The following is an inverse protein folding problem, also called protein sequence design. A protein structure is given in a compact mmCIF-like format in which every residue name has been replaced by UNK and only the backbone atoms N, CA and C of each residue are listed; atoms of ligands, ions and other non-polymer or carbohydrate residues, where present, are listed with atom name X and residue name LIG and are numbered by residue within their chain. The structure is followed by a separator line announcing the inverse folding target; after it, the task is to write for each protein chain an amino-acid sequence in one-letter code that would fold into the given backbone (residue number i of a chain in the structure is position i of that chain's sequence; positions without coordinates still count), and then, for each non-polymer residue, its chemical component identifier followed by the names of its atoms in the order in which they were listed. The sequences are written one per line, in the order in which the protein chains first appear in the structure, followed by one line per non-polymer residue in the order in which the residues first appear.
data_IF_259143256297
#
_entry.id   IF_259143256297
#
_cell.length_a   1.000
_cell.length_b   1.000
_cell.length_c   1.000
_cell.angle_alpha   90.00
_cell.angle_beta   90.00
_cell.angle_gamma   90.00
#
_symmetry.space_group_name_H-M   'P 1'
#
loop_
_entity.id
_entity.type
_entity.pdbx_description
1 polymer ?
#
# COMPACT_ATOMS: atom_id res chain seq x y z
N UNK A 1 22.49 -0.13 3.04
CA UNK A 1 20.84 0.66 2.01
C UNK A 1 20.85 -0.38 0.83
N UNK A 2 21.77 -1.13 0.19
CA UNK A 2 21.35 -2.27 -1.07
C UNK A 2 19.86 -3.37 -0.26
N UNK A 3 20.39 -3.23 1.00
CA UNK A 3 19.87 -4.33 1.82
C UNK A 3 18.69 -3.92 2.33
N UNK A 4 18.23 -3.31 2.60
CA UNK A 4 16.82 -2.89 2.87
C UNK A 4 16.08 -2.76 1.59
N UNK A 5 16.48 -1.91 0.88
CA UNK A 5 15.43 -2.12 -0.29
C UNK A 5 15.24 -3.45 -1.00
N UNK A 6 16.16 -4.19 -0.74
CA UNK A 6 15.95 -5.46 -1.58
C UNK A 6 15.22 -6.39 -0.74
N UNK A 7 15.07 -6.59 0.66
CA UNK A 7 14.04 -7.20 1.28
C UNK A 7 12.45 -5.95 1.44
N UNK A 8 12.47 -4.93 1.08
CA UNK A 8 11.32 -4.19 0.35
C UNK A 8 10.84 -4.95 -0.94
N UNK A 9 11.39 -5.23 -1.89
CA UNK A 9 11.14 -5.63 -3.04
C UNK A 9 10.87 -7.38 -2.86
N UNK A 10 11.43 -8.02 -1.79
CA UNK A 10 11.35 -9.34 -1.69
C UNK A 10 9.87 -9.03 -0.63
N UNK A 11 9.44 -8.47 -0.38
CA UNK A 11 8.52 -8.29 0.88
C UNK A 11 7.19 -7.92 -0.55
N UNK A 12 7.07 -7.24 -1.27
CA UNK A 12 6.38 -6.89 -2.56
C UNK A 12 5.99 -7.89 -3.44
N UNK A 13 7.13 -8.45 -3.99
CA UNK A 13 7.20 -9.68 -4.47
C UNK A 13 5.78 -10.82 -3.71
N UNK A 14 6.48 -11.37 -2.46
CA UNK A 14 5.45 -11.84 -1.61
C UNK A 14 4.11 -11.83 -1.60
N UNK A 15 3.53 -10.26 -1.42
CA UNK A 15 2.49 -9.96 -1.05
C UNK A 15 1.64 -9.96 -2.63
N UNK A 16 2.89 -10.40 -3.58
CA UNK A 16 1.86 -10.25 -5.14
C UNK A 16 1.71 -11.54 -5.59
N UNK A 17 2.73 -12.28 -4.79
CA UNK A 17 2.42 -14.11 -4.87
C UNK A 17 0.72 -14.66 -3.82
N UNK A 18 0.78 -13.86 -2.84
CA UNK A 18 0.01 -13.87 -1.76
C UNK A 18 -1.21 -13.78 -2.36
N UNK A 19 -1.55 -12.23 -3.54
CA UNK A 19 -2.41 -12.37 -4.32
C UNK A 19 -2.87 -13.18 -5.04
N UNK A 20 -2.44 -13.88 -6.04
CA UNK A 20 -2.34 -14.73 -6.70
C UNK A 20 -2.96 -16.21 -6.15
N UNK A 21 -3.10 -16.11 -4.52
CA UNK A 21 -3.28 -17.42 -4.01
C UNK A 21 -2.61 -18.22 -4.00
N UNK A 22 -1.17 -17.98 -4.72
CA UNK A 22 -0.08 -19.15 -5.00
C UNK A 22 0.59 -19.30 -3.67
N UNK A 23 0.53 -18.47 -2.80
CA UNK A 23 1.08 -19.05 -0.96
C UNK A 23 -0.12 -18.96 -0.29
N UNK A 24 -0.17 -19.80 1.11
CA UNK A 24 -1.05 -20.32 1.54
C UNK A 24 -1.22 -19.03 2.62
N UNK A 25 -0.71 -18.00 2.40
CA UNK A 25 -0.52 -17.15 3.49
C UNK A 25 -2.01 -15.96 2.88
N UNK A 26 -2.44 -15.63 4.24
CA UNK A 26 -2.79 -14.37 3.85
C UNK A 26 -2.48 -12.88 3.47
N UNK A 27 -3.32 -12.62 2.46
CA UNK A 27 -2.80 -11.48 1.46
C UNK A 27 -2.81 -10.24 2.09
N UNK A 28 -3.24 -9.98 2.93
CA UNK A 28 -3.57 -8.82 4.10
C UNK A 28 -2.16 -9.34 5.20
N UNK A 29 -1.92 -10.03 5.44
CA UNK A 29 -0.28 -10.59 6.54
C UNK A 29 0.67 -10.12 5.79
N UNK A 30 0.85 -10.54 4.28
CA UNK A 30 1.80 -9.97 3.60
C UNK A 30 2.18 -8.37 3.42
N UNK A 31 0.92 -7.75 3.21
CA UNK A 31 0.70 -6.09 3.62
C UNK A 31 1.33 -5.63 4.73
N UNK A 32 0.87 -6.05 5.67
CA UNK A 32 1.17 -5.68 7.15
C UNK A 32 2.59 -6.04 6.98
N UNK A 33 3.10 -6.84 6.83
CA UNK A 33 5.13 -7.12 6.64
C UNK A 33 5.30 -6.20 6.51
N UNK A 34 4.96 -5.55 4.94
CA UNK A 34 5.55 -4.77 3.89
C UNK A 34 5.19 -3.15 5.16
N UNK A 35 4.09 -2.57 5.14
CA UNK A 35 3.93 -1.52 6.27
C UNK A 35 4.66 -1.71 7.85
N UNK A 36 5.27 -3.40 8.58
CA UNK A 36 5.65 -3.07 9.58
C UNK A 36 7.44 -2.55 9.06
N UNK A 37 7.89 -2.96 7.97
CA UNK A 37 8.98 -3.26 7.83
C UNK A 37 9.35 -1.53 7.21
N UNK A 38 8.47 -0.94 6.50
CA UNK A 38 8.60 0.31 5.92
C UNK A 38 8.79 1.54 7.54
N UNK A 39 7.85 1.11 8.07
CA UNK A 39 7.80 1.86 9.76
C UNK A 39 8.63 1.98 10.74
N UNK A 40 9.45 0.63 9.94
CA UNK A 40 10.71 0.48 11.28
C UNK A 40 12.07 0.76 10.42
N UNK A 41 12.06 0.55 9.06
CA UNK A 41 12.80 1.85 8.50
C UNK A 41 12.92 2.98 7.91
N UNK A 42 11.53 4.17 8.30
CA UNK A 42 11.52 5.52 8.15
C UNK A 42 12.62 6.32 7.72
N UNK A 43 13.99 6.18 8.27
CA UNK A 43 15.20 6.80 7.79
C UNK A 43 15.29 6.76 6.11
N UNK A 44 14.97 5.42 5.54
CA UNK A 44 15.37 5.50 4.19
C UNK A 44 13.96 5.87 3.41
N UNK A 45 13.08 6.49 4.07
CA UNK A 45 11.70 7.28 3.37
C UNK A 45 12.26 7.74 1.80
N UNK A 46 12.94 8.24 1.72
CA UNK A 46 13.61 8.85 0.31
C UNK A 46 13.81 7.79 -0.80
N UNK A 47 14.01 6.48 -0.19
CA UNK A 47 14.14 5.67 -1.29
C UNK A 47 13.19 4.90 -1.39
N UNK A 48 12.31 4.76 -0.33
CA UNK A 48 11.17 4.31 -0.81
C UNK A 48 10.21 4.71 -1.66
N UNK A 49 9.77 5.83 -1.35
CA UNK A 49 9.36 7.29 -2.40
C UNK A 49 9.30 6.59 -4.03
N UNK A 50 10.47 6.47 -4.38
CA UNK A 50 10.83 6.14 -5.69
C UNK A 50 10.28 4.26 -6.30
N UNK A 51 10.63 3.87 -4.93
CA UNK A 51 9.84 2.56 -5.16
C UNK A 51 8.32 2.50 -4.98
N UNK A 52 7.96 3.28 -4.62
CA UNK A 52 5.91 3.17 -4.30
C UNK A 52 5.49 3.91 -5.81
N UNK A 53 6.58 4.95 -5.98
CA UNK A 53 6.11 5.21 -7.34
C UNK A 53 5.96 4.32 -8.28
N UNK A 54 7.14 3.57 -8.41
CA UNK A 54 7.51 2.70 -9.83
C UNK A 54 6.93 1.72 -9.80
N UNK A 55 5.75 0.93 -8.45
CA UNK A 55 4.71 0.46 -8.00
C UNK A 55 3.82 0.71 -8.88
N UNK A 56 3.15 2.13 -8.24
CA UNK A 56 1.87 2.67 -9.13
C UNK A 56 2.31 2.58 -10.64
N UNK A 57 3.06 3.04 -11.13
CA UNK A 57 3.51 2.81 -12.29
C UNK A 57 3.62 1.64 -13.32
N UNK A 58 3.67 0.51 -12.33
CA UNK A 58 3.53 -0.60 -13.36
C UNK A 58 2.24 -1.28 -13.25
N UNK A 59 2.00 -1.82 -14.97
CA UNK A 59 0.69 -2.48 -14.47
C UNK A 59 0.30 -4.02 -13.88
N UNK A 60 1.03 -4.01 -13.81
CA UNK A 60 1.29 -5.44 -12.74
C UNK A 60 1.65 -5.54 -11.35
N UNK A 61 2.09 -4.76 -10.82
CA UNK A 61 2.48 -4.22 -9.81
C UNK A 61 1.18 -4.29 -8.48
N UNK A 62 1.36 -4.51 -7.20
CA UNK A 62 0.42 -4.60 -6.07
C UNK A 62 -0.04 -3.23 -5.77
N UNK A 63 -0.90 -2.63 -6.56
CA UNK A 63 -1.50 -0.70 -6.22
C UNK A 63 -2.19 -1.12 -4.62
N UNK A 64 -2.50 -2.25 -4.13
CA UNK A 64 -2.85 -2.04 -2.62
C UNK A 64 -2.05 -2.27 -1.91
N UNK A 65 -0.97 -2.60 -2.12
CA UNK A 65 0.61 -2.34 -0.69
C UNK A 65 1.00 -0.96 -1.04
N UNK A 66 0.78 -0.12 -2.15
CA UNK A 66 0.65 1.32 -2.00
C UNK A 66 -0.31 1.63 -0.60
N UNK A 67 -1.90 1.70 -1.49
CA UNK A 67 -2.37 2.47 -0.59
C UNK A 67 -2.55 2.16 0.65
N UNK A 68 -1.94 0.75 1.13
CA UNK A 68 -1.98 0.19 2.69
C UNK A 68 -1.02 0.68 3.61
N UNK A 69 0.14 0.68 2.88
CA UNK A 69 1.07 1.53 3.33
C UNK A 69 0.88 3.33 3.37
N UNK A 70 0.06 3.59 2.63
CA UNK A 70 0.03 5.00 2.66
C UNK A 70 -1.10 5.25 3.92
N UNK A 71 -2.34 4.75 3.52
CA UNK A 71 -3.18 4.83 4.91
C UNK A 71 -2.76 5.51 6.37
N UNK A 72 -1.96 4.78 6.44
CA UNK A 72 -1.32 4.48 7.93
C UNK A 72 0.24 5.72 7.52
N UNK A 73 1.17 5.78 6.55
CA UNK A 73 1.87 6.24 6.65
C UNK A 73 1.88 8.23 6.50
N UNK A 74 1.00 8.16 5.10
CA UNK A 74 0.17 8.99 4.62
C UNK A 74 1.16 10.39 4.26
N UNK A 75 1.94 9.72 3.44
CA UNK A 75 3.31 10.55 2.80
C UNK A 75 2.68 11.61 1.94
N UNK A 76 2.74 12.58 1.62
CA UNK A 76 1.95 13.51 0.89
C UNK A 76 3.00 13.58 -0.45
N UNK A 77 4.06 12.94 -0.41
CA UNK A 77 4.71 12.83 -2.06
C UNK A 77 3.73 11.96 -2.76
N UNK A 78 3.81 10.49 -2.08
CA UNK A 78 2.70 9.64 -2.83
C UNK A 78 1.90 9.93 -3.65
N UNK A 79 0.78 10.95 -2.82
CA UNK A 79 -0.19 11.55 -3.28
C UNK A 79 -0.20 12.53 -4.16
N UNK A 80 0.62 13.45 -3.94
CA UNK A 80 1.26 14.40 -5.16
C UNK A 80 1.33 13.63 -6.29
N UNK A 81 2.13 12.77 -6.16
CA UNK A 81 2.36 12.19 -7.48
C UNK A 81 1.48 11.33 -8.03
N UNK A 82 0.51 10.51 -7.67
CA UNK A 82 -1.25 9.62 -7.93
C UNK A 82 -1.82 10.96 -8.39
N UNK A 83 -1.89 12.47 -7.65
CA UNK A 83 -2.76 13.49 -8.37
C UNK A 83 -2.28 13.70 -9.88
N UNK A 84 -1.06 13.76 -9.61
CA UNK A 84 -0.14 14.27 -10.86
C UNK A 84 -0.63 13.48 -11.86
N UNK A 85 -0.26 12.37 -12.23
CA UNK A 85 -0.44 10.93 -13.07
C UNK A 85 -1.83 10.92 -13.75
N UNK A 86 -2.70 11.17 -12.66
CA UNK A 86 -4.45 10.91 -13.02
C UNK A 86 -4.73 12.07 -13.75
N UNK A 87 -4.22 13.54 -13.34
CA UNK A 87 -4.36 14.57 -14.42
C UNK A 87 -3.65 14.46 -16.18
N UNK A 88 -2.77 14.15 -15.86
CA UNK A 88 -1.85 13.76 -17.46
C UNK A 88 -2.50 12.63 -17.97
N UNK A 89 -3.16 11.51 -17.39
CA UNK A 89 -3.49 9.97 -18.24
C UNK A 89 -4.94 9.63 -18.37
N UNK A 90 -5.26 9.40 -19.45
CA UNK A 90 -6.56 8.87 -19.72
C UNK A 90 -6.13 7.58 -19.50
N UNK A 91 -5.56 6.90 -18.69
CA UNK A 91 -5.11 5.90 -18.68
C UNK A 91 -5.99 5.00 -17.74
N UNK A 92 -6.84 3.72 -17.96
CA UNK A 92 -7.10 2.48 -17.23
C UNK A 92 -7.09 2.59 -16.02
N UNK A 93 -5.72 3.01 -15.10
CA UNK A 93 -5.14 3.08 -14.40
C UNK A 93 -5.75 4.23 -13.33
N UNK A 94 -6.46 5.35 -13.88
CA UNK A 94 -6.89 6.17 -13.08
C UNK A 94 -7.93 5.64 -12.22
N UNK A 95 -8.50 4.71 -12.19
CA UNK A 95 -9.58 3.95 -11.64
C UNK A 95 -8.83 3.74 -10.17
N UNK A 96 -7.65 3.17 -10.78
CA UNK A 96 -6.89 1.99 -9.21
C UNK A 96 -5.65 3.16 -8.48
N UNK A 97 -5.48 4.67 -9.38
CA UNK A 97 -4.90 5.65 -8.64
C UNK A 97 -5.87 6.33 -7.96
N UNK A 98 -7.18 6.12 -7.94
CA UNK A 98 -7.93 6.93 -7.37
C UNK A 98 -8.40 6.36 -5.93
N UNK A 99 -8.32 4.63 -6.11
CA UNK A 99 -8.12 4.01 -4.50
C UNK A 99 -7.18 4.30 -3.81
N UNK A 100 -6.28 4.31 -4.19
CA UNK A 100 -4.84 4.89 -3.70
C UNK A 100 -4.83 6.13 -2.72
N UNK A 101 -5.92 6.88 -3.32
CA UNK A 101 -6.09 8.29 -3.09
C UNK A 101 -7.18 8.54 -1.96
N UNK A 102 -7.97 7.12 -2.24
CA UNK A 102 -8.97 7.26 -0.61
C UNK A 102 -8.36 6.51 0.53
N UNK A 103 -7.00 5.79 0.73
CA UNK A 103 -6.56 5.44 1.71
C UNK A 103 -5.88 7.07 2.30
N UNK A 104 -6.28 7.90 1.71
CA UNK A 104 -5.48 8.83 2.43
C UNK A 104 -7.20 10.15 2.43
N UNK A 105 -8.17 9.52 2.38
CA UNK A 105 -9.50 10.19 3.22
C UNK A 105 -9.54 9.81 4.40
N UNK A 106 -10.46 10.11 5.05
CA UNK A 106 -10.76 10.08 6.37
C UNK A 106 -11.15 8.74 6.30
N UNK A 107 -12.25 8.63 5.23
CA UNK A 107 -13.30 7.43 5.15
C UNK A 107 -12.55 6.38 4.14
N UNK A 108 -11.88 5.09 4.60
CA UNK A 108 -11.43 4.54 3.37
C UNK A 108 -12.43 3.13 3.50
N UNK A 109 -13.22 2.60 2.57
CA UNK A 109 -14.25 1.62 2.44
C UNK A 109 -13.87 0.64 2.45
N UNK A 110 -12.52 0.25 1.68
CA UNK A 110 -11.60 -1.31 1.90
C UNK A 110 -10.79 -1.55 3.24
N UNK A 111 -11.11 -0.50 4.27
CA UNK A 111 -10.70 -0.80 5.79
C UNK A 111 -11.03 -1.60 6.14
N UNK A 112 -12.70 -1.97 5.72
CA UNK A 112 -13.12 -3.46 6.60
C UNK A 112 -12.57 -4.44 6.00
N UNK A 113 -12.34 -4.53 4.80
CA UNK A 113 -11.93 -6.04 4.53
C UNK A 113 -10.28 -5.82 4.78
N UNK A 114 -9.72 -5.20 5.72
CA UNK A 114 -8.58 -5.63 6.57
C UNK A 114 -9.05 -5.74 7.99
N UNK A 115 -9.15 -6.95 8.78
CA UNK A 115 -8.60 -7.47 9.81
C UNK A 115 -7.81 -6.52 10.93
N UNK A 116 -6.75 -6.26 10.23
CA UNK A 116 -5.86 -5.04 11.01
C UNK A 116 -6.71 -3.53 11.39
N UNK A 117 -7.17 -3.25 10.37
CA UNK A 117 -8.11 -2.35 10.44
C UNK A 117 -10.08 -2.35 11.19
N UNK A 118 -10.25 -4.02 11.47
CA UNK A 118 -11.48 -4.12 12.26
C UNK A 118 -11.57 -4.37 13.53
N UNK A 119 -10.34 -3.33 14.22
CA UNK A 119 -10.74 -3.32 16.02
C UNK A 119 -11.69 -2.10 16.31
N UNK A 120 -12.63 -2.86 15.72
CA UNK A 120 -14.13 -2.15 16.19
C UNK A 120 -14.84 -2.87 17.02
N UNK A 121 -13.90 -3.34 18.15
CA UNK A 121 -14.81 -3.94 19.54
C UNK A 121 -15.75 -2.95 19.76
N UNK A 122 -16.72 -3.29 19.21
CA UNK A 122 -18.53 -2.97 19.56
C UNK A 122 -18.86 -3.49 20.87
N UNK A 123 -17.31 -3.83 21.96
CA UNK A 123 -18.49 -3.71 23.42
C UNK A 123 -18.83 -2.50 23.74
N UNK A 124 -19.92 -2.73 23.34
CA UNK A 124 -20.59 -1.40 24.21
C UNK A 124 -21.26 -2.27 25.50
N UNK A 125 -20.86 -2.04 26.41
CA UNK A 125 -21.70 -2.75 27.52
C UNK A 125 -22.59 -2.46 27.97
N UNK A 126 -23.73 -2.95 28.01
CA UNK A 126 -25.53 -2.97 28.71
C UNK A 126 -26.22 -2.24 27.82
#
# INVERSE_FOLDING_TARGET
MSDVMEQFDELCDAAMAAFGEELGTSYESSLLRVLEFVKSNLEFRKEFIPKFEAILMSNNSPFEVVAFCMRELQWPEIKDFVILEMDLSQDPRSEVLRDVLTAYDEFWPDADLYKYYDDDEDDGPK
#
